data_IF_088710013181
#
_entry.id   IF_088710013181
#
_cell.length_a   1.000
_cell.length_b   1.000
_cell.length_c   1.000
_cell.angle_alpha   90.00
_cell.angle_beta   90.00
_cell.angle_gamma   90.00
#
_symmetry.space_group_name_H-M   'P 1'
#
loop_
_entity.id
_entity.type
_entity.pdbx_description
1 polymer ?
#
# COMPACT_ATOMS: atom_id res chain seq x y z
N UNK A 1 3.74 -7.46 -21.38
CA UNK A 1 4.87 -8.02 -20.51
C UNK A 1 5.06 -6.95 -18.64
N UNK A 2 5.54 -8.04 -17.62
CA UNK A 2 5.15 -6.94 -16.34
C UNK A 2 6.73 -6.28 -16.35
N UNK A 3 6.51 -5.03 -16.26
CA UNK A 3 7.58 -4.48 -16.06
C UNK A 3 8.09 -3.76 -14.48
N UNK A 4 8.93 -3.77 -14.08
CA UNK A 4 9.07 -3.33 -12.13
C UNK A 4 10.31 -2.47 -11.95
N UNK A 5 9.95 -1.01 -11.90
CA UNK A 5 11.65 -0.32 -11.57
C UNK A 5 11.35 -0.01 -10.19
N UNK A 6 12.15 -0.20 -9.21
CA UNK A 6 11.79 -0.53 -7.46
C UNK A 6 12.90 -0.26 -6.56
N UNK A 7 13.31 0.74 -5.80
CA UNK A 7 13.91 0.26 -4.84
C UNK A 7 13.59 0.03 -3.00
N UNK A 8 13.96 -1.06 -2.82
CA UNK A 8 13.77 -1.50 -1.32
C UNK A 8 14.82 -0.45 -0.60
N UNK A 9 14.61 0.11 0.52
CA UNK A 9 15.26 0.67 1.27
C UNK A 9 16.48 0.52 1.82
N UNK A 10 18.16 0.90 1.73
CA UNK A 10 19.23 1.05 1.74
C UNK A 10 19.50 -0.18 0.62
N UNK A 11 18.91 -0.15 -0.10
CA UNK A 11 19.36 -1.32 -1.74
C UNK A 11 18.87 -0.39 -2.65
N UNK A 12 19.97 -0.90 -3.63
CA UNK A 12 20.07 -0.04 -5.06
C UNK A 12 18.58 0.15 -6.14
N UNK A 13 18.35 0.71 -6.80
CA UNK A 13 17.68 0.57 -7.55
C UNK A 13 17.66 -0.61 -8.97
N UNK A 14 16.62 -1.25 -8.49
CA UNK A 14 15.89 -2.53 -9.61
C UNK A 14 14.96 -2.50 -10.71
N UNK A 15 15.48 -2.56 -12.04
CA UNK A 15 14.62 -3.01 -12.94
C UNK A 15 14.49 -4.34 -13.69
N UNK A 16 13.17 -4.73 -12.85
CA UNK A 16 12.73 -6.37 -13.23
C UNK A 16 11.52 -6.60 -14.60
N UNK A 17 12.47 -7.32 -15.49
CA UNK A 17 11.58 -7.71 -16.30
C UNK A 17 10.72 -9.07 -15.72
N UNK A 18 9.18 -8.81 -15.68
CA UNK A 18 8.46 -10.25 -15.02
C UNK A 18 7.80 -10.91 -16.48
N UNK A 19 8.42 -12.40 -16.46
CA UNK A 19 7.69 -13.47 -17.11
C UNK A 19 6.84 -14.35 -16.08
N UNK A 20 5.30 -14.21 -17.14
CA UNK A 20 4.32 -15.18 -16.28
C UNK A 20 5.08 -16.34 -15.77
N UNK A 21 4.74 -17.14 -14.62
CA UNK A 21 5.08 -18.57 -14.12
C UNK A 21 4.03 -19.39 -13.51
N UNK A 22 4.15 -20.38 -13.04
CA UNK A 22 3.13 -20.68 -12.18
C UNK A 22 3.61 -20.53 -10.52
N UNK A 23 3.10 -20.50 -9.49
CA UNK A 23 3.51 -20.03 -8.79
C UNK A 23 4.68 -20.91 -7.51
N UNK A 24 4.87 -22.11 -8.20
CA UNK A 24 6.27 -22.84 -7.25
C UNK A 24 7.69 -21.94 -7.94
N UNK A 25 7.81 -21.80 -9.42
CA UNK A 25 8.76 -21.49 -9.69
C UNK A 25 9.02 -19.63 -10.26
N UNK A 26 7.76 -19.10 -9.01
CA UNK A 26 7.48 -17.54 -8.81
C UNK A 26 8.62 -17.05 -8.52
N UNK A 27 9.37 -15.68 -8.36
CA UNK A 27 10.26 -14.86 -7.81
C UNK A 27 9.75 -13.33 -7.79
N UNK A 28 8.50 -13.27 -8.28
CA UNK A 28 8.08 -12.32 -8.07
C UNK A 28 6.44 -12.58 -8.01
N UNK A 29 5.52 -11.61 -7.45
CA UNK A 29 4.17 -11.65 -6.97
C UNK A 29 3.37 -10.57 -6.97
N UNK A 30 2.63 -10.58 -7.92
CA UNK A 30 2.01 -9.11 -7.57
C UNK A 30 0.00 -9.29 -7.56
N UNK A 31 -0.31 -8.95 -6.34
CA UNK A 31 -1.48 -9.22 -5.95
C UNK A 31 -2.50 -7.47 -5.82
N UNK A 32 -3.84 -7.33 -6.75
CA UNK A 32 -4.64 -6.54 -6.67
C UNK A 32 -5.78 -6.79 -5.26
N UNK A 33 -5.97 -5.51 -4.75
CA UNK A 33 -6.48 -5.61 -3.62
C UNK A 33 -8.06 -6.78 -3.04
N UNK A 34 -8.62 -6.98 -4.71
CA UNK A 34 -9.36 -8.20 -4.38
C UNK A 34 -9.57 -9.45 -5.35
N UNK A 35 -7.99 -9.19 -6.42
CA UNK A 35 -7.66 -10.17 -7.19
C UNK A 35 -6.87 -11.05 -6.69
N UNK A 36 -6.70 -12.61 -7.01
CA UNK A 36 -5.82 -13.45 -7.06
C UNK A 36 -4.15 -13.13 -7.56
N UNK A 37 -3.54 -13.41 -6.93
CA UNK A 37 -2.28 -13.06 -6.92
C UNK A 37 -1.85 -13.68 -8.41
N UNK A 38 -0.98 -13.19 -9.25
CA UNK A 38 0.03 -13.20 -10.76
C UNK A 38 1.31 -13.56 -10.05
N UNK A 39 1.74 -14.36 -10.76
CA UNK A 39 3.06 -15.28 -10.59
C UNK A 39 3.85 -14.78 -11.87
N UNK A 40 5.20 -14.29 -11.30
CA UNK A 40 6.24 -14.11 -12.40
C UNK A 40 7.50 -14.83 -12.18
N UNK A 41 8.57 -14.97 -12.79
CA UNK A 41 9.99 -15.19 -12.58
C UNK A 41 10.36 -13.62 -12.97
N UNK A 42 11.03 -12.91 -11.72
CA UNK A 42 11.62 -11.98 -12.26
C UNK A 42 13.03 -11.81 -13.18
N UNK A 43 13.40 -11.19 -13.98
CA UNK A 43 14.93 -11.02 -14.13
C UNK A 43 15.41 -9.65 -14.30
N UNK A 44 16.72 -9.15 -13.93
CA UNK A 44 17.27 -8.21 -13.44
C UNK A 44 17.73 -7.63 -15.03
N UNK A 45 17.34 -6.26 -15.26
CA UNK A 45 18.12 -5.89 -16.52
C UNK A 45 18.62 -4.41 -16.29
N UNK A 46 20.16 -4.33 -16.87
CA UNK A 46 21.13 -3.21 -16.83
C UNK A 46 20.66 -1.59 -16.87
N UNK A 47 19.82 -1.66 -17.98
CA UNK A 47 19.53 -0.72 -18.60
C UNK A 47 17.69 -0.02 -18.09
N UNK A 48 17.26 1.08 -17.35
CA UNK A 48 16.23 1.48 -17.80
C UNK A 48 15.47 2.54 -18.73
N UNK A 49 16.24 3.04 -19.66
CA UNK A 49 16.46 3.79 -20.18
C UNK A 49 15.00 4.04 -21.11
N UNK A 50 14.49 2.47 -21.32
CA UNK A 50 13.13 2.59 -22.24
C UNK A 50 11.96 2.38 -21.37
N UNK A 51 11.91 2.14 -19.93
CA UNK A 51 10.71 2.17 -19.24
C UNK A 51 10.08 3.31 -19.25
N UNK A 52 10.24 4.62 -19.42
CA UNK A 52 9.66 5.69 -19.43
C UNK A 52 8.82 5.91 -20.71
N UNK A 53 9.14 5.42 -22.29
CA UNK A 53 8.69 6.19 -22.78
C UNK A 53 7.76 5.99 -23.52
N UNK A 54 6.87 4.58 -23.19
CA UNK A 54 5.21 4.31 -22.68
C UNK A 54 4.96 3.96 -21.27
N UNK A 55 4.97 4.88 -20.35
CA UNK A 55 4.88 4.99 -18.85
C UNK A 55 3.79 5.62 -19.08
N UNK A 56 2.70 5.50 -18.93
CA UNK A 56 0.93 6.21 -18.62
C UNK A 56 0.42 6.13 -19.85
N UNK A 57 0.46 5.34 -21.18
CA UNK A 57 -0.19 5.09 -22.41
C UNK A 57 -1.85 5.04 -22.36
N UNK A 58 -2.10 5.01 -20.85
CA UNK A 58 -3.60 4.68 -20.68
C UNK A 58 -4.52 5.41 -21.09
N UNK A 59 -5.69 5.89 -21.68
CA UNK A 59 -6.83 6.66 -21.60
C UNK A 59 -7.54 7.40 -20.19
N UNK A 60 -7.79 8.24 -19.97
CA UNK A 60 -8.24 8.62 -18.49
C UNK A 60 -9.37 7.77 -17.93
N UNK A 61 -9.48 7.49 -16.94
CA UNK A 61 -10.75 6.70 -16.49
C UNK A 61 -11.86 7.41 -16.50
N UNK A 62 -12.91 7.04 -17.06
CA UNK A 62 -14.18 7.47 -17.45
C UNK A 62 -15.06 8.15 -15.87
N UNK A 63 -14.47 7.53 -14.53
CA UNK A 63 -15.49 7.87 -13.60
C UNK A 63 -14.44 7.99 -12.61
N UNK A 64 -15.76 9.19 -11.76
CA UNK A 64 -14.80 10.10 -10.99
C UNK A 64 -14.49 9.79 -9.38
N UNK A 65 -14.04 10.62 -8.77
CA UNK A 65 -13.90 9.74 -6.76
C UNK A 65 -15.49 10.61 -6.23
N UNK A 66 -15.24 10.22 -5.48
CA UNK A 66 -16.55 10.79 -4.85
C UNK A 66 -15.86 11.80 -3.75
N UNK A 67 -16.87 12.76 -3.56
CA UNK A 67 -17.19 13.87 -3.14
C UNK A 67 -17.10 13.90 -1.73
N UNK A 68 -16.80 14.89 -0.96
CA UNK A 68 -16.52 15.40 0.32
C UNK A 68 -17.73 14.43 0.94
N UNK A 69 -18.85 15.42 0.49
CA UNK A 69 -20.29 14.64 1.35
C UNK A 69 -20.42 13.28 1.13
N UNK A 70 -20.30 12.32 0.10
CA UNK A 70 -20.50 11.60 -0.15
C UNK A 70 -19.24 10.22 0.77
N UNK A 71 -18.34 10.81 0.74
CA UNK A 71 -17.25 10.40 1.51
C UNK A 71 -17.59 10.09 2.99
N UNK A 72 -18.10 11.00 3.01
CA UNK A 72 -18.88 11.15 4.90
C UNK A 72 -19.97 10.45 5.25
N UNK A 73 -20.75 10.50 4.24
CA UNK A 73 -22.00 9.30 4.24
C UNK A 73 -21.37 8.17 4.32
N UNK A 74 -20.56 7.16 3.57
CA UNK A 74 -19.39 6.34 3.36
C UNK A 74 -19.24 5.95 4.70
N UNK A 75 -18.26 6.94 5.36
CA UNK A 75 -17.68 7.11 7.02
C UNK A 75 -18.94 6.72 8.05
N UNK A 76 -20.33 7.65 7.82
CA UNK A 76 -21.01 7.34 8.74
C UNK A 76 -22.27 5.80 8.51
N UNK A 77 -21.95 5.01 7.73
CA UNK A 77 -22.45 4.36 7.60
C UNK A 77 -21.73 2.99 7.92
N UNK A 78 -20.20 3.09 7.88
CA UNK A 78 -19.12 2.17 8.39
C UNK A 78 -19.28 2.36 10.26
N UNK A 79 -19.26 3.33 10.26
CA UNK A 79 -19.67 3.62 12.10
C UNK A 79 -20.61 3.36 12.49
N UNK A 80 -21.98 3.15 11.48
CA UNK A 80 -23.39 2.22 12.01
C UNK A 80 -22.68 0.88 12.21
N UNK A 81 -22.11 0.30 11.13
CA UNK A 81 -21.91 -0.84 11.39
C UNK A 81 -20.74 -1.50 12.11
N UNK A 82 -20.22 -0.69 12.69
CA UNK A 82 -19.14 -0.73 13.88
C UNK A 82 -19.40 -0.91 15.35
N UNK A 83 -20.84 -0.31 15.10
CA UNK A 83 -21.88 0.27 16.53
C UNK A 83 -22.22 -1.11 16.44
N UNK A 84 -23.25 -1.66 15.52
CA UNK A 84 -23.73 -3.00 15.79
C UNK A 84 -22.84 -4.03 15.32
N UNK A 85 -21.45 -4.20 15.81
CA UNK A 85 -20.56 -5.21 15.84
C UNK A 85 -20.32 -5.92 14.69
N UNK A 86 -21.06 -5.41 13.63
CA UNK A 86 -20.71 -5.97 12.07
C UNK A 86 -19.69 -6.11 11.97
N UNK A 87 -18.51 -5.47 11.75
CA UNK A 87 -17.45 -4.68 11.80
C UNK A 87 -16.47 -4.43 12.99
N UNK A 88 -15.39 -4.68 13.05
CA UNK A 88 -15.02 -4.05 14.27
C UNK A 88 -13.95 -2.96 13.99
N UNK A 89 -13.42 -2.67 12.59
CA UNK A 89 -13.07 -1.83 11.85
C UNK A 89 -12.98 -2.29 10.12
N UNK A 90 -12.93 -0.96 9.64
CA UNK A 90 -12.68 -1.41 8.19
C UNK A 90 -12.02 0.09 7.96
N UNK A 91 -10.99 -0.22 6.77
CA UNK A 91 -10.65 1.05 5.85
C UNK A 91 -11.23 1.54 4.59
N UNK A 92 -11.80 2.54 4.85
CA UNK A 92 -12.48 3.29 3.46
C UNK A 92 -11.41 4.02 2.39
N UNK A 93 -11.21 3.76 1.29
CA UNK A 93 -10.44 4.51 0.04
C UNK A 93 -11.58 5.72 -1.07
N UNK A 94 -10.84 6.21 -0.68
CA UNK A 94 -11.05 7.43 -2.34
C UNK A 94 -9.68 7.73 -3.52
N UNK A 95 -10.64 7.62 -4.62
CA UNK A 95 -9.87 8.15 -5.53
C UNK A 95 -9.73 9.69 -5.55
N UNK A 96 -8.97 10.76 -6.20
CA UNK A 96 -8.57 11.70 -6.59
C UNK A 96 -7.63 11.89 -8.10
N UNK A 97 -8.41 12.53 -9.23
CA UNK A 97 -7.97 12.02 -10.89
C UNK A 97 -7.37 13.82 -10.78
N UNK A 98 -6.18 14.10 -10.92
CA UNK A 98 -5.98 15.25 -11.39
C UNK A 98 -5.36 15.53 -12.92
N UNK A 99 -5.89 16.09 -13.61
CA UNK A 99 -5.70 16.61 -15.36
C UNK A 99 -4.28 17.02 -14.86
N UNK A 100 -2.93 16.43 -15.59
CA UNK A 100 -1.93 17.67 -15.54
C UNK A 100 -0.96 16.70 -16.84
N UNK A 101 -1.53 16.97 -17.80
CA UNK A 101 -1.16 15.79 -19.20
C UNK A 101 0.59 16.01 -19.34
N UNK A 102 1.34 16.88 -18.61
CA UNK A 102 2.24 17.47 -18.71
C UNK A 102 3.34 17.12 -17.89
N UNK A 103 2.87 15.57 -16.56
CA UNK A 103 3.38 15.43 -15.57
C UNK A 103 4.33 14.42 -16.39
N UNK A 104 5.87 14.46 -15.61
CA UNK A 104 6.96 13.72 -15.83
C UNK A 104 6.97 12.65 -14.92
N UNK A 105 6.96 11.89 -15.26
CA UNK A 105 6.85 10.22 -14.99
C UNK A 105 8.20 10.01 -14.10
N UNK A 106 9.46 9.85 -15.05
CA UNK A 106 11.01 9.92 -14.91
C UNK A 106 11.32 10.71 -13.17
N UNK A 107 11.05 11.55 -13.59
CA UNK A 107 11.60 13.29 -12.29
C UNK A 107 10.54 12.86 -11.60
N UNK A 108 9.33 12.49 -11.36
CA UNK A 108 8.75 12.52 -9.96
C UNK A 108 8.93 10.72 -9.19
N UNK A 109 9.15 10.15 -10.11
CA UNK A 109 10.23 8.98 -9.84
C UNK A 109 11.23 9.07 -8.96
N UNK A 110 12.31 10.03 -9.34
CA UNK A 110 13.56 10.43 -8.88
C UNK A 110 12.82 11.48 -7.98
N UNK A 111 11.66 12.04 -7.39
CA UNK A 111 11.43 12.91 -6.61
C UNK A 111 11.13 12.32 -4.90
N UNK A 112 10.43 10.68 -5.37
CA UNK A 112 9.49 10.16 -5.01
C UNK A 112 11.49 9.46 -3.95
N UNK A 113 12.02 9.04 -4.56
CA UNK A 113 12.90 8.34 -4.14
C UNK A 113 14.11 9.03 -3.59
N UNK A 114 13.73 10.27 -3.25
CA UNK A 114 14.42 11.64 -2.59
C UNK A 114 13.79 11.91 -1.20
N UNK A 115 12.41 12.31 -1.63
CA UNK A 115 11.42 12.70 -0.47
C UNK A 115 11.55 11.19 0.62
N UNK A 116 11.61 9.87 -0.29
CA UNK A 116 10.82 8.86 0.91
C UNK A 116 11.80 8.03 1.32
N UNK A 117 13.53 8.18 1.32
CA UNK A 117 14.22 7.14 1.58
C UNK A 117 14.11 6.09 2.29
N UNK A 118 13.21 6.16 3.41
CA UNK A 118 12.71 4.68 3.96
C UNK A 118 12.27 3.90 3.60
N UNK A 119 11.07 4.67 2.41
CA UNK A 119 10.06 3.53 2.09
C UNK A 119 10.38 2.80 0.77
N UNK A 120 9.54 1.44 0.20
CA UNK A 120 9.25 1.15 -0.33
C UNK A 120 9.24 1.98 -2.05
N UNK A 121 10.15 2.48 -2.68
CA UNK A 121 9.60 3.31 -4.05
C UNK A 121 9.42 2.05 -5.46
N UNK A 122 8.25 2.20 -6.01
CA UNK A 122 8.10 1.51 -7.38
C UNK A 122 7.34 2.11 -8.07
N UNK A 123 7.53 1.79 -9.55
CA UNK A 123 6.68 1.86 -10.63
C UNK A 123 6.43 0.45 -11.10
N UNK A 124 5.22 0.33 -11.73
CA UNK A 124 4.74 -0.65 -12.73
C UNK A 124 4.22 -0.55 -14.01
N UNK A 125 4.92 -1.29 -14.93
CA UNK A 125 4.07 -1.45 -16.38
C UNK A 125 3.60 -2.24 -16.25
N UNK A 126 1.96 -2.81 -16.04
CA UNK A 126 1.59 -4.00 -16.45
C UNK A 126 0.10 -3.89 -17.40
N UNK A 127 0.22 -5.00 -18.33
CA UNK A 127 -0.43 -5.30 -19.45
C UNK A 127 -2.23 -4.90 -19.34
N UNK A 128 -2.48 -5.24 -18.32
CA UNK A 128 -3.56 -5.17 -17.51
C UNK A 128 -4.00 -4.08 -17.15
N UNK A 129 -3.44 -3.75 -15.74
CA UNK A 129 -3.39 -2.54 -14.60
C UNK A 129 -3.12 -1.26 -14.77
N UNK A 130 -2.08 -1.09 -16.03
CA UNK A 130 -1.31 0.08 -16.69
C UNK A 130 -0.30 0.45 -16.07
N UNK A 131 0.27 2.07 -15.53
CA UNK A 131 1.23 2.38 -14.95
C UNK A 131 0.93 2.73 -13.73
N UNK A 132 1.43 2.05 -12.98
CA UNK A 132 1.45 2.72 -11.32
C UNK A 132 2.51 3.38 -10.66
N UNK A 133 2.65 3.96 -9.58
CA UNK A 133 4.21 4.66 -8.94
C UNK A 133 3.43 4.54 -7.57
N UNK A 134 4.54 4.77 -6.72
CA UNK A 134 4.21 4.97 -5.49
C UNK A 134 5.83 4.90 -4.52
N UNK A 135 5.52 4.91 -3.04
CA UNK A 135 6.60 4.79 -2.39
C UNK A 135 5.42 4.44 -1.07
N UNK A 136 5.58 3.25 -0.74
CA UNK A 136 5.12 2.45 0.19
C UNK A 136 5.98 2.48 1.75
N UNK A 137 5.06 3.08 2.73
CA UNK A 137 6.19 3.02 4.27
C UNK A 137 6.01 1.18 4.66
N UNK A 138 4.91 0.51 4.15
CA UNK A 138 4.26 -0.47 4.79
C UNK A 138 4.95 -2.22 4.27
N UNK A 139 5.58 -2.89 5.18
CA UNK A 139 6.02 -4.24 4.39
C UNK A 139 5.39 -5.11 5.27
N UNK A 140 4.94 -5.46 4.15
CA UNK A 140 3.82 -6.34 4.41
C UNK A 140 4.71 -7.89 4.89
N UNK A 141 5.76 -8.39 4.69
CA UNK A 141 6.69 -9.53 5.29
C UNK A 141 8.05 -9.01 4.26
N UNK A 142 9.17 -9.57 5.09
CA UNK A 142 10.81 -9.34 4.80
C UNK A 142 11.30 -10.65 5.75
N UNK A 143 12.42 -11.03 4.91
CA UNK A 143 13.52 -11.91 5.73
C UNK A 143 14.45 -11.51 6.60
N UNK A 144 14.86 -12.13 7.73
CA UNK A 144 15.90 -11.44 8.47
C UNK A 144 17.13 -12.64 8.87
N UNK A 145 17.87 -11.98 9.45
CA UNK A 145 19.02 -13.53 9.42
C UNK A 145 18.59 -14.31 10.53
N UNK A 146 17.33 -14.26 11.51
CA UNK A 146 16.72 -15.51 12.23
C UNK A 146 15.43 -15.83 11.80
N UNK A 147 14.67 -15.38 10.60
CA UNK A 147 13.38 -15.88 10.02
C UNK A 147 13.07 -15.04 9.43
N UNK A 148 11.59 -14.43 9.42
CA UNK A 148 10.77 -13.72 9.06
C UNK A 148 10.12 -11.74 9.95
N UNK A 149 10.00 -11.03 9.39
CA UNK A 149 8.84 -10.27 10.06
C UNK A 149 8.30 -9.33 9.31
N UNK A 150 6.83 -9.52 10.05
CA UNK A 150 5.95 -8.30 9.45
C UNK A 150 5.54 -7.00 10.19
N UNK A 151 5.44 -6.51 9.32
CA UNK A 151 5.20 -4.47 10.11
C UNK A 151 4.07 -4.24 10.70
N UNK A 152 3.36 -3.79 11.75
CA UNK A 152 2.28 -3.41 12.13
C UNK A 152 2.45 -1.50 12.04
N UNK A 153 1.85 -1.30 10.93
CA UNK A 153 1.99 -0.10 10.68
C UNK A 153 0.41 0.59 11.03
N UNK A 154 0.25 1.24 12.08
CA UNK A 154 -1.25 1.94 11.94
C UNK A 154 -1.50 3.00 12.70
N UNK A 155 -2.34 3.53 13.27
CA UNK A 155 -2.18 5.08 14.00
C UNK A 155 -1.66 6.18 13.29
N UNK A 156 -2.12 6.69 12.73
CA UNK A 156 -1.60 7.93 11.84
C UNK A 156 -1.66 9.52 12.84
N UNK A 157 -0.96 10.38 12.41
CA UNK A 157 -0.21 11.70 13.05
C UNK A 157 0.68 12.52 11.94
N UNK A 158 0.10 14.19 11.94
CA UNK A 158 0.81 15.06 11.07
C UNK A 158 2.16 15.14 11.80
N UNK A 159 3.28 15.17 11.06
CA UNK A 159 4.68 15.27 11.89
C UNK A 159 4.90 16.43 12.70
N UNK A 160 5.34 16.14 13.70
CA UNK A 160 5.50 17.47 14.73
C UNK A 160 4.13 17.41 15.77
N UNK A 161 3.17 16.76 15.70
CA UNK A 161 2.23 16.65 16.41
C UNK A 161 3.11 15.97 17.67
N UNK A 162 2.67 16.52 19.36
CA UNK A 162 3.48 16.41 20.13
C UNK A 162 3.00 15.15 20.98
N UNK A 163 1.77 14.38 20.69
CA UNK A 163 1.12 13.11 21.34
C UNK A 163 0.43 12.32 20.46
N UNK A 164 0.62 11.11 20.61
CA UNK A 164 -0.73 9.94 20.53
C UNK A 164 -1.50 9.91 20.59
N UNK A 165 -3.14 10.49 20.12
CA UNK A 165 -4.49 9.51 21.11
C UNK A 165 -4.95 8.57 20.67
N UNK A 166 -5.92 8.37 22.08
CA UNK A 166 -5.98 6.75 22.56
C UNK A 166 -6.64 5.81 21.20
N UNK A 167 -7.22 6.94 19.75
CA UNK A 167 -7.54 6.19 19.01
C UNK A 167 -6.42 5.32 18.43
N UNK A 168 -5.29 6.57 17.89
CA UNK A 168 -4.23 5.48 17.26
C UNK A 168 -3.49 4.67 18.14
N UNK A 169 -3.55 4.76 19.44
CA UNK A 169 -2.81 3.58 20.18
C UNK A 169 -3.42 2.17 19.66
N UNK A 170 -5.10 2.45 20.06
CA UNK A 170 -5.75 1.31 19.92
C UNK A 170 -5.86 0.87 18.58
N UNK A 171 -5.60 1.32 18.13
CA UNK A 171 -5.68 1.33 16.17
C UNK A 171 -4.71 0.35 16.25
N UNK A 172 -3.24 0.70 16.86
CA UNK A 172 -1.90 0.27 16.40
C UNK A 172 -1.73 -0.92 17.27
N UNK A 173 -2.39 -1.02 18.34
CA UNK A 173 -2.58 -2.48 18.92
C UNK A 173 -3.70 -3.54 18.78
N UNK A 174 -4.26 -3.27 17.95
CA UNK A 174 -5.52 -3.82 17.01
C UNK A 174 -4.62 -4.52 16.19
N UNK A 175 -4.24 -4.19 14.93
CA UNK A 175 -3.32 -4.08 13.98
C UNK A 175 -2.32 -5.37 14.29
N UNK A 176 -1.38 -4.76 15.71
CA UNK A 176 -0.21 -5.44 16.52
C UNK A 176 -0.58 -7.12 16.30
N UNK A 177 -1.97 -7.27 16.99
CA UNK A 177 -1.81 -7.84 17.34
C UNK A 177 -2.99 -9.31 16.27
N UNK A 178 -3.32 -9.08 15.79
CA UNK A 178 -4.03 -9.59 14.36
C UNK A 178 -3.02 -10.13 13.68
N UNK A 179 -1.78 -8.81 13.58
CA UNK A 179 0.02 -9.33 12.43
C UNK A 179 0.11 -10.41 13.52
N UNK A 180 0.25 -10.61 14.38
CA UNK A 180 0.58 -11.84 15.79
C UNK A 180 0.10 -12.54 15.32
N UNK A 181 -1.48 -12.61 15.47
CA UNK A 181 -1.89 -14.13 15.22
C UNK A 181 -1.63 -14.90 14.03
N UNK A 182 -1.84 -13.85 12.93
CA UNK A 182 -1.42 -14.25 11.64
C UNK A 182 0.05 -15.22 11.44
N UNK A 183 0.79 -14.49 11.94
CA UNK A 183 2.45 -15.20 12.11
C UNK A 183 2.45 -16.28 13.24
N UNK A 184 1.10 -16.05 14.25
CA UNK A 184 1.96 -17.34 15.18
C UNK A 184 1.17 -19.16 14.47
N UNK A 185 -0.16 -18.60 13.88
CA UNK A 185 -0.85 -19.89 12.67
C UNK A 185 0.68 -20.52 12.20
N UNK A 186 1.51 -19.74 11.68
CA UNK A 186 2.50 -20.35 10.94
C UNK A 186 3.63 -20.84 11.84
N UNK A 187 3.39 -21.12 12.84
CA UNK A 187 4.95 -21.75 14.16
C UNK A 187 6.00 -20.73 13.81
N UNK A 188 6.97 -21.28 14.83
CA UNK A 188 8.51 -20.73 15.62
C UNK A 188 8.16 -20.01 16.14
N UNK A 189 9.10 -19.49 16.59
CA UNK A 189 8.68 -17.96 18.31
C UNK A 189 8.63 -16.86 18.04
N UNK A 190 7.10 -16.49 18.25
CA UNK A 190 6.93 -14.90 17.94
C UNK A 190 7.28 -14.42 19.02
N UNK A 191 7.82 -13.08 18.39
CA UNK A 191 8.67 -11.84 19.03
C UNK A 191 7.82 -10.41 18.81
N UNK A 192 8.24 -9.50 19.36
CA UNK A 192 7.49 -8.57 19.28
C UNK A 192 8.41 -7.15 19.44
N UNK A 193 9.28 -6.29 18.38
CA UNK A 193 9.92 -5.25 19.08
C UNK A 193 9.00 -4.16 19.81
N UNK A 194 9.79 -3.03 20.82
CA UNK A 194 9.21 -1.84 21.22
C UNK A 194 8.51 -1.28 20.35
N UNK A 195 7.03 -0.95 20.10
CA UNK A 195 6.47 0.02 19.35
C UNK A 195 7.38 1.69 19.05
N UNK A 196 7.29 2.00 17.91
CA UNK A 196 8.81 3.17 17.92
C UNK A 196 7.58 4.27 16.65
N UNK A 197 8.64 5.34 16.75
CA UNK A 197 7.52 6.35 15.54
C UNK A 197 7.91 6.09 14.08
N UNK A 198 7.41 6.05 13.22
CA UNK A 198 8.12 5.36 11.87
C UNK A 198 7.41 7.26 11.24
N UNK A 199 8.69 7.74 10.04
CA UNK A 199 8.24 8.89 9.65
C UNK A 199 8.18 8.33 8.17
N UNK A 200 6.81 8.69 7.40
CA UNK A 200 6.29 8.38 6.34
C UNK A 200 6.31 9.49 5.56
N UNK A 201 6.89 10.61 5.17
CA UNK A 201 7.20 12.00 4.46
C UNK A 201 6.14 12.82 5.71
N UNK A 202 5.33 13.32 4.96
CA UNK A 202 3.91 14.24 5.92
C UNK A 202 3.84 13.97 6.81
N UNK A 203 3.73 12.93 7.54
CA UNK A 203 3.03 12.25 8.48
C UNK A 203 4.01 11.18 9.35
N UNK A 204 3.59 10.86 10.69
CA UNK A 204 4.36 9.69 11.53
C UNK A 204 3.32 8.38 12.00
N UNK A 205 3.70 7.21 11.99
CA UNK A 205 2.90 6.53 12.39
C UNK A 205 3.27 5.44 13.61
N UNK A 206 2.68 4.60 14.25
CA UNK A 206 3.05 4.00 14.88
C UNK A 206 3.44 2.58 14.09
N UNK A 207 4.77 2.13 14.65
CA UNK A 207 5.28 1.17 14.79
C UNK A 207 5.66 -0.33 15.18
N UNK A 208 5.63 -0.97 14.75
CA UNK A 208 5.63 -2.45 15.70
C UNK A 208 5.95 -3.74 14.68
N UNK A 209 7.21 -3.82 14.64
CA UNK A 209 7.79 -5.53 13.98
C UNK A 209 7.79 -6.60 14.76
N UNK A 210 6.85 -7.29 14.36
CA UNK A 210 6.21 -9.22 14.93
C UNK A 210 7.39 -9.70 13.98
N UNK A 211 8.12 -10.48 14.71
CA UNK A 211 8.88 -11.82 14.37
C UNK A 211 8.72 -12.95 14.27
N UNK A 212 8.92 -14.38 13.36
CA UNK A 212 9.12 -15.16 13.89
C UNK A 212 10.40 -15.70 13.58
N UNK A 213 10.59 -17.12 14.01
CA UNK A 213 12.64 -17.58 13.84
C UNK A 213 12.11 -18.77 13.08
N UNK A 214 10.54 -19.08 12.51
CA UNK A 214 10.90 -19.83 11.90
C UNK A 214 11.06 -19.68 10.12
N UNK A 215 12.24 -20.02 9.72
CA UNK A 215 13.07 -19.97 8.67
C UNK A 215 12.57 -21.02 7.04
N UNK A 216 11.66 -22.08 7.72
CA UNK A 216 11.41 -22.81 6.63
C UNK A 216 9.69 -23.01 6.08
N UNK A 217 9.33 -21.66 6.65
CA UNK A 217 7.70 -21.26 6.67
C UNK A 217 8.07 -21.07 4.20
N UNK A 218 7.27 -21.58 3.89
CA UNK A 218 6.30 -20.93 2.76
C UNK A 218 6.30 -19.18 2.84
N UNK A 219 7.40 -18.63 2.35
CA UNK A 219 6.91 -17.34 2.42
C UNK A 219 5.73 -16.80 1.69
N UNK A 220 5.24 -17.38 0.45
CA UNK A 220 4.29 -16.63 -0.43
C UNK A 220 3.46 -16.80 0.03
N UNK A 221 2.42 -18.77 0.88
CA UNK A 221 2.10 -18.85 1.53
C UNK A 221 1.61 -17.67 2.73
N UNK A 222 2.35 -17.44 3.83
CA UNK A 222 2.52 -16.47 4.60
C UNK A 222 2.23 -15.10 3.82
N UNK A 223 2.39 -14.71 2.79
CA UNK A 223 2.09 -13.11 2.67
C UNK A 223 0.81 -13.02 2.44
N UNK A 224 0.08 -14.44 1.67
CA UNK A 224 -1.38 -14.58 1.38
C UNK A 224 -1.81 -14.62 2.48
N UNK A 225 -1.60 -14.92 3.48
CA UNK A 225 -2.45 -15.45 5.09
C UNK A 225 -2.30 -13.94 5.58
N UNK A 226 -1.04 -12.91 5.30
CA UNK A 226 -1.00 -11.63 6.05
C UNK A 226 -1.58 -10.71 5.19
N UNK A 227 -2.24 -11.15 4.04
CA UNK A 227 -2.97 -9.80 3.19
C UNK A 227 -4.89 -10.13 2.93
N UNK A 228 -5.40 -9.41 3.14
CA UNK A 228 -5.21 -8.31 3.78
C UNK A 228 -5.03 -7.85 5.16
N UNK A 229 -4.10 -7.02 5.37
CA UNK A 229 -4.00 -6.57 6.90
C UNK A 229 -4.97 -5.98 7.43
N UNK A 230 -5.90 -5.72 8.64
CA UNK A 230 -6.71 -4.63 8.99
C UNK A 230 -6.25 -3.37 8.94
N UNK A 231 -4.69 -2.84 8.34
CA UNK A 231 -4.53 -1.83 8.38
C UNK A 231 -5.02 -0.91 7.05
N UNK A 232 -5.12 -1.87 6.02
CA UNK A 232 -6.14 -1.80 4.60
C UNK A 232 -7.28 -2.10 4.22
N UNK A 233 -7.61 -3.33 5.25
CA UNK A 233 -8.90 -3.89 4.72
C UNK A 233 -10.06 -3.82 6.19
N UNK A 234 -9.73 -3.96 7.03
CA UNK A 234 -10.61 -3.97 8.28
C UNK A 234 -10.76 -5.55 9.13
N UNK A 235 -11.67 -6.08 9.68
CA UNK A 235 -11.78 -7.10 10.23
C UNK A 235 -13.41 -7.28 11.06
N UNK A 236 -13.65 -8.43 10.97
CA UNK A 236 -12.94 -9.66 10.33
C UNK A 236 -13.08 -9.18 8.51
N UNK A 237 -11.90 -9.45 8.21
CA UNK A 237 -11.68 -9.31 6.68
C UNK A 237 -12.48 -9.69 5.58
N UNK A 238 -13.20 -10.71 5.77
CA UNK A 238 -14.28 -10.85 4.78
C UNK A 238 -15.58 -9.58 4.95
N UNK A 239 -15.79 -9.17 6.22
CA UNK A 239 -17.37 -8.39 6.60
C UNK A 239 -16.64 -7.01 6.20
N UNK A 240 -15.29 -6.75 6.05
CA UNK A 240 -14.38 -5.20 5.78
C UNK A 240 -14.55 -5.68 3.95
N UNK A 241 -14.44 -6.57 3.47
CA UNK A 241 -14.39 -6.41 2.20
C UNK A 241 -15.81 -6.31 1.73
N UNK A 242 -16.98 -7.02 2.26
CA UNK A 242 -17.81 -7.04 1.63
C UNK A 242 -18.37 -5.58 1.63
N UNK A 243 -18.38 -4.69 3.10
CA UNK A 243 -18.41 -3.50 2.68
C UNK A 243 -17.81 -2.51 2.52
N UNK A 244 -16.64 -2.85 1.83
CA UNK A 244 -15.99 -2.03 0.90
C UNK A 244 -16.02 -2.14 -0.64
N UNK A 245 -16.62 -3.50 -0.95
CA UNK A 245 -16.70 -3.95 -2.16
C UNK A 245 -18.32 -2.91 -2.51
N UNK A 246 -19.09 -2.74 -1.61
CA UNK A 246 -20.91 -2.37 -1.65
C UNK A 246 -20.57 -0.59 -1.82
N UNK A 247 -19.65 -0.28 -0.83
CA UNK A 247 -19.88 1.58 -0.80
C UNK A 247 -18.80 2.10 -1.28
N UNK A 248 -17.45 1.54 -1.79
CA UNK A 248 -16.47 2.74 -2.33
C UNK A 248 -16.83 3.14 -3.83
N UNK A 249 -17.45 2.05 -4.35
CA UNK A 249 -18.00 2.42 -5.98
C UNK A 249 -16.98 2.31 -6.57
N UNK A 250 -15.74 2.22 -6.74
CA UNK A 250 -14.75 1.89 -7.23
C UNK A 250 -13.66 0.25 -7.84
N UNK A 251 -13.28 0.00 -8.16
CA UNK A 251 -12.15 -1.59 -8.13
C UNK A 251 -11.12 -0.85 -7.61
N UNK A 252 -10.56 -0.95 -6.67
CA UNK A 252 -8.94 -0.51 -5.76
C UNK A 252 -7.86 -0.73 -6.64
N UNK A 253 -7.77 -1.55 -7.86
CA UNK A 253 -7.15 -2.59 -8.66
C UNK A 253 -5.53 -2.81 -7.72
N UNK A 254 -4.58 -2.45 -7.82
CA UNK A 254 -3.56 -2.24 -7.30
C UNK A 254 -3.37 -1.97 -5.97
N UNK A 255 -4.08 -0.56 -5.65
CA UNK A 255 -3.97 0.08 -4.50
C UNK A 255 -4.14 -0.31 -3.59
N UNK A 256 -3.68 -0.60 -2.44
CA UNK A 256 -4.25 -1.85 -1.11
C UNK A 256 -3.94 -3.36 -1.30
N UNK A 257 -3.44 -3.66 -2.78
CA UNK A 257 -2.84 -5.08 -3.06
C UNK A 257 -1.00 -5.19 -2.70
N UNK A 258 -0.79 -6.18 -2.99
CA UNK A 258 0.89 -5.64 -2.63
C UNK A 258 1.88 -6.56 -3.77
N UNK A 259 2.91 -6.49 -3.82
CA UNK A 259 3.78 -7.04 -4.49
C UNK A 259 4.90 -7.98 -3.38
N UNK A 260 5.36 -8.85 -3.96
CA UNK A 260 6.17 -9.61 -3.08
C UNK A 260 7.91 -9.81 -4.04
N UNK A 261 8.92 -9.92 -3.16
CA UNK A 261 10.21 -10.65 -4.23
C UNK A 261 10.35 -11.55 -3.54
N UNK A 262 10.78 -12.68 -3.93
CA UNK A 262 10.92 -14.29 -3.26
C UNK A 262 12.36 -15.02 -3.76
N UNK A 263 13.30 -14.14 -3.53
CA UNK A 263 14.39 -14.68 -3.87
C UNK A 263 15.12 -15.14 -3.02
N UNK A 264 16.74 -14.89 -2.55
CA UNK A 264 17.42 -15.51 -1.63
C UNK A 264 17.10 -14.53 -0.90
N UNK A 265 16.34 -13.01 -0.52
CA UNK A 265 16.02 -12.42 0.59
C UNK A 265 14.29 -12.16 0.11
N UNK A 266 13.81 -12.11 1.17
CA UNK A 266 12.17 -12.23 0.33
C UNK A 266 11.77 -10.82 0.92
N UNK A 267 11.11 -10.14 0.50
CA UNK A 267 10.61 -8.44 0.44
C UNK A 267 9.18 -8.10 -0.05
N UNK A 268 8.38 -8.37 0.68
CA UNK A 268 6.77 -7.84 0.16
C UNK A 268 6.04 -7.20 0.92
N UNK A 269 5.63 -5.25 0.28
CA UNK A 269 5.04 -4.65 0.62
C UNK A 269 3.96 -4.52 0.26
N UNK A 270 3.10 -3.49 1.01
CA UNK A 270 1.72 -3.12 0.20
C UNK A 270 1.57 -2.17 -0.54
N UNK A 271 0.64 -1.63 -1.49
CA UNK A 271 0.77 -0.87 -2.93
C UNK A 271 0.00 0.00 -1.90
N UNK A 272 0.84 1.12 -1.28
CA UNK A 272 0.51 2.02 -0.70
C UNK A 272 0.82 3.34 -0.80
N UNK A 273 0.45 4.74 -0.44
CA UNK A 273 0.83 6.10 -1.73
C UNK A 273 1.35 5.91 -2.63
N UNK A 274 0.17 5.46 -3.48
CA UNK A 274 0.26 5.09 -4.68
C UNK A 274 -0.24 5.66 -5.88
N UNK A 275 -0.11 5.57 -7.19
CA UNK A 275 -0.81 6.49 -8.04
C UNK A 275 -1.18 5.99 -9.32
N UNK A 276 -1.89 5.77 -10.14
CA UNK A 276 -1.64 5.64 -11.32
C UNK A 276 -1.53 6.44 -12.37
N UNK A 277 -1.30 5.85 -13.45
CA UNK A 277 -0.95 7.23 -14.42
C UNK A 277 -1.79 6.68 -15.96
N UNK A 278 -1.72 8.14 -16.45
CA UNK A 278 -2.81 7.98 -17.44
C UNK A 278 -2.31 9.18 -18.60
N UNK A 279 -2.63 9.04 -19.74
CA UNK A 279 -2.14 10.04 -20.43
C UNK A 279 -2.25 11.36 -20.47
N UNK A 280 -3.71 11.69 -19.61
CA UNK A 280 -4.03 13.13 -19.28
C UNK A 280 -3.63 13.63 -17.96
N UNK A 281 -3.18 12.79 -17.25
CA UNK A 281 -2.70 13.09 -15.39
C UNK A 281 -2.90 12.19 -14.69
N UNK A 282 -2.77 11.67 -13.19
CA UNK A 282 -2.73 10.86 -12.78
C UNK A 282 -3.33 10.74 -11.80
N UNK A 283 -4.27 9.51 -11.56
CA UNK A 283 -5.18 9.35 -10.39
C UNK A 283 -4.23 8.87 -8.98
N UNK A 284 -4.65 9.53 -8.15
CA UNK A 284 -4.42 9.18 -6.51
C UNK A 284 -5.13 8.43 -5.54
N UNK A 285 -4.77 7.31 -4.77
CA UNK A 285 -5.51 7.09 -4.05
C UNK A 285 -4.93 7.46 -2.31
N UNK A 286 -6.16 7.17 -1.88
CA UNK A 286 -5.86 7.12 -0.36
C UNK A 286 -7.12 6.82 0.30
N UNK A 287 -6.92 6.46 1.43
CA UNK A 287 -7.87 6.08 2.50
C UNK A 287 -6.96 6.07 3.94
N UNK A 288 -8.25 5.66 4.76
CA UNK A 288 -8.18 5.76 6.42
C UNK A 288 -9.34 4.73 7.17
N UNK A 289 -8.30 4.17 8.69
CA UNK A 289 -9.11 3.47 9.33
C UNK A 289 -10.33 4.15 9.84
N UNK A 290 -11.59 3.47 9.99
CA UNK A 290 -12.75 3.76 10.49
C UNK A 290 -12.98 3.17 11.73
N UNK A 291 -13.10 3.63 13.08
CA UNK A 291 -13.53 3.31 14.09
C UNK A 291 -14.46 4.31 14.73
N UNK A 292 -15.23 3.53 15.68
CA UNK A 292 -16.64 3.98 16.35
C UNK A 292 -16.61 5.85 16.61
N UNK A 293 -15.34 5.95 16.79
CA UNK A 293 -14.51 7.51 17.69
C UNK A 293 -14.67 7.87 16.35
N UNK A 294 -14.36 7.37 14.86
CA UNK A 294 -14.15 8.84 13.80
C UNK A 294 -15.26 9.70 13.47
N UNK A 295 -14.86 11.37 13.23
CA UNK A 295 -15.14 11.74 13.05
C UNK A 295 -15.43 11.83 11.14
N UNK A 296 -16.50 11.97 10.16
CA UNK A 296 -16.52 11.70 8.99
C UNK A 296 -15.69 12.65 8.36
N UNK A 297 -15.78 14.00 8.92
CA UNK A 297 -14.77 14.97 8.16
C UNK A 297 -13.36 14.79 8.52
N UNK A 298 -13.06 14.50 9.30
CA UNK A 298 -11.41 14.71 9.60
C UNK A 298 -11.02 13.15 8.86
N UNK A 299 -11.94 12.14 8.48
CA UNK A 299 -11.22 11.17 7.90
C UNK A 299 -11.13 11.65 6.52
N UNK A 300 -12.21 12.40 5.65
CA UNK A 300 -11.75 12.83 4.66
C UNK A 300 -10.48 13.76 4.70
N UNK A 301 -10.31 14.76 5.65
CA UNK A 301 -9.04 15.60 5.58
C UNK A 301 -7.88 15.04 5.35
N UNK A 302 -7.83 13.31 6.08
CA UNK A 302 -6.66 12.30 6.20
C UNK A 302 -6.62 11.85 4.87
N UNK A 303 -7.55 11.70 4.30
CA UNK A 303 -7.61 11.43 2.59
C UNK A 303 -6.77 12.18 1.62
N UNK A 304 -7.43 13.89 2.15
CA UNK A 304 -6.67 15.00 1.72
C UNK A 304 -5.19 15.24 1.72
N UNK A 305 -4.87 15.39 2.92
CA UNK A 305 -3.19 15.32 3.36
C UNK A 305 -2.31 14.30 2.69
N UNK A 306 -2.79 12.89 2.45
CA UNK A 306 -2.26 11.72 1.97
C UNK A 306 -2.26 12.16 0.67
N UNK A 307 -3.21 12.82 -0.27
CA UNK A 307 -3.14 13.02 -1.48
C UNK A 307 -2.52 14.32 -1.83
N UNK A 308 -2.14 15.56 -1.20
CA UNK A 308 -1.84 16.17 -1.34
C UNK A 308 0.04 15.97 -1.21
N UNK A 309 0.16 15.38 -0.02
CA UNK A 309 1.70 14.77 0.23
C UNK A 309 2.49 13.80 -1.31
N UNK A 310 1.79 13.15 -1.95
CA UNK A 310 2.16 12.85 -3.69
C UNK A 310 1.33 13.88 -4.52
N UNK A 311 1.25 14.57 -4.48
CA UNK A 311 0.62 15.72 -5.68
C UNK A 311 2.43 17.00 -5.62
N UNK A 312 2.08 16.89 -4.45
CA UNK A 312 3.11 17.93 -4.41
C UNK A 312 4.74 17.70 -4.89
N UNK A 313 4.64 16.21 -5.04
CA UNK A 313 6.21 15.53 -5.32
C UNK A 313 6.17 15.24 -6.98
N UNK A 314 4.61 15.28 -7.94
CA UNK A 314 4.85 15.75 -9.58
C UNK A 314 5.43 16.69 -9.40
N UNK A 315 5.99 16.18 -10.67
CA UNK A 315 6.97 16.98 -11.57
C UNK A 315 6.50 17.44 -12.96
N UNK A 316 6.51 18.71 -12.96
CA UNK A 316 5.45 19.33 -14.19
C UNK A 316 6.74 19.56 -15.45
N UNK A 317 6.72 18.61 -16.39
CA UNK A 317 7.33 19.84 -17.09
C UNK A 317 7.14 20.96 -17.86
N UNK A 318 8.14 22.38 -17.74
CA UNK A 318 7.97 23.31 -18.18
C UNK A 318 7.25 23.18 -19.68
N UNK A 319 6.33 23.73 -20.16
CA UNK A 319 6.19 24.34 -21.69
C UNK A 319 7.32 25.61 -22.07
N UNK A 320 8.12 24.61 -22.54
CA UNK A 320 9.08 25.66 -23.46
C UNK A 320 9.04 26.00 -25.07
#
# INVERSE_FOLDING_TARGET
>A
MLEVLLRIPNQNIRMLHCRPSDAERATFVLRGFSKKASHYIAENKSETGDFWSDFADQPKPETQGKIAEEYQEMVQSAIKEIEQQVVQKVVLSRRFFWDCPNANAQETFNALLKFYPTCTVFAIKHPDYGSWMGASPEVLLESTELGYRSMSLAGTRLKNATRWGNKELEEQKFVTNEVHRSLKAFGGKISRDKQTTFNAGPVEHLLTWINTDNHSLDSKSLVEELHPTPAICGSPAEKAQEFIAQYEGYDRSLYAGYFGLFEQQVHATVLLRSMQWFTSGVQFYAGGGITKDSVPLDEWMETEHKISALKELIQINDNR
#
